data_IF_907270046793
#
_entry.id   IF_907270046793
#
_cell.length_a   1.000
_cell.length_b   1.000
_cell.length_c   1.000
_cell.angle_alpha   90.00
_cell.angle_beta   90.00
_cell.angle_gamma   90.00
#
_symmetry.space_group_name_H-M   'P 1'
#
loop_
_entity.id
_entity.type
_entity.pdbx_description
1 polymer ?
#
# COMPACT_ATOMS: atom_id res chain seq x y z
N UNK A 1 -2.04 -16.94 -4.32
CA UNK A 1 -2.82 -15.76 -4.13
C UNK A 1 -3.58 -16.02 -3.18
N UNK A 2 -3.58 -16.44 -2.16
CA UNK A 2 -4.85 -16.73 -1.48
C UNK A 2 -4.12 -16.37 0.14
N UNK A 3 -2.99 -15.75 0.54
CA UNK A 3 -2.55 -16.15 1.94
C UNK A 3 -2.70 -14.70 2.23
N UNK A 4 -3.17 -13.01 1.69
CA UNK A 4 -2.65 -11.81 1.68
C UNK A 4 -4.42 -11.15 2.06
N UNK A 5 -5.48 -12.28 2.29
CA UNK A 5 -6.99 -11.75 2.23
C UNK A 5 -7.53 -12.08 3.93
N UNK A 6 -6.57 -12.45 4.29
CA UNK A 6 -7.05 -12.64 5.93
C UNK A 6 -6.52 -11.80 6.96
N UNK A 7 -6.27 -10.85 6.87
CA UNK A 7 -5.51 -9.66 7.53
C UNK A 7 -6.58 -8.57 8.63
N UNK A 8 -7.61 -8.02 7.02
CA UNK A 8 -8.34 -7.03 7.72
C UNK A 8 -10.15 -7.28 7.16
N UNK A 9 -11.02 -8.10 7.83
CA UNK A 9 -12.46 -7.67 7.54
C UNK A 9 -13.59 -7.43 6.42
N UNK A 10 -13.05 -6.58 5.19
CA UNK A 10 -13.40 -6.43 3.86
C UNK A 10 -12.63 -7.20 2.77
N UNK A 11 -13.46 -7.85 2.24
CA UNK A 11 -12.66 -8.36 1.10
C UNK A 11 -13.11 -7.44 0.01
N UNK A 12 -11.85 -7.51 -0.95
CA UNK A 12 -12.08 -5.99 -2.10
C UNK A 12 -13.53 -6.02 -2.85
N UNK A 13 -13.41 -7.69 -2.73
CA UNK A 13 -14.86 -7.78 -3.76
C UNK A 13 -16.54 -7.17 -2.69
N UNK A 14 -16.28 -7.36 -1.72
CA UNK A 14 -17.43 -7.20 -0.85
C UNK A 14 -17.55 -5.33 -0.15
N UNK A 15 -16.46 -4.93 -0.68
CA UNK A 15 -16.43 -3.34 -0.70
C UNK A 15 -16.84 -2.68 -2.21
N UNK A 16 -16.79 -3.27 -3.02
CA UNK A 16 -17.19 -3.07 -4.61
C UNK A 16 -19.07 -3.48 -4.15
N UNK A 17 -18.78 -4.66 -3.99
CA UNK A 17 -20.45 -5.04 -3.44
C UNK A 17 -21.41 -3.72 -2.78
N UNK A 18 -20.50 -3.09 -1.79
CA UNK A 18 -20.92 -2.27 -1.14
C UNK A 18 -21.22 -0.95 -1.64
N UNK A 19 -20.61 -0.84 -2.37
CA UNK A 19 -20.44 0.81 -3.41
C UNK A 19 -21.37 0.45 -4.19
N UNK A 20 -21.73 -0.57 -5.18
CA UNK A 20 -22.78 -0.77 -6.08
C UNK A 20 -24.03 -0.81 -5.55
N UNK A 21 -24.48 -1.77 -3.80
CA UNK A 21 -25.73 -1.43 -3.27
C UNK A 21 -26.12 -0.40 -2.53
N UNK A 22 -25.02 0.72 -2.24
CA UNK A 22 -25.30 1.94 -2.10
C UNK A 22 -25.46 2.92 -2.63
N UNK A 23 -25.64 2.60 -4.20
CA UNK A 23 -26.15 3.33 -4.98
C UNK A 23 -25.89 4.72 -6.25
N UNK A 24 -24.67 4.21 -6.30
CA UNK A 24 -24.05 5.56 -7.17
C UNK A 24 -22.91 4.64 -7.55
N UNK A 25 -23.14 5.16 -8.95
CA UNK A 25 -22.05 4.69 -9.85
C UNK A 25 -20.35 5.15 -9.90
N UNK A 26 -21.05 6.85 -9.61
CA UNK A 26 -19.49 7.54 -8.73
C UNK A 26 -18.87 6.88 -7.79
N UNK A 27 -19.19 6.21 -6.71
CA UNK A 27 -18.91 5.58 -5.46
C UNK A 27 -18.30 4.56 -6.10
N UNK A 28 -18.72 4.08 -6.63
CA UNK A 28 -18.00 2.52 -7.51
C UNK A 28 -16.84 2.80 -8.17
N UNK A 29 -16.90 4.13 -8.96
CA UNK A 29 -15.73 4.09 -9.70
C UNK A 29 -14.66 5.12 -9.08
N UNK A 30 -15.17 5.63 -8.09
CA UNK A 30 -13.41 6.19 -6.90
C UNK A 30 -13.28 4.98 -6.09
N UNK A 31 -13.95 3.93 -5.86
CA UNK A 31 -13.45 2.64 -5.19
C UNK A 31 -12.39 1.83 -6.44
N UNK A 32 -12.78 1.90 -7.25
CA UNK A 32 -12.03 1.21 -8.18
C UNK A 32 -10.64 1.97 -8.76
N UNK A 33 -10.66 3.31 -8.63
CA UNK A 33 -9.10 4.24 -8.42
C UNK A 33 -8.88 4.03 -7.57
N UNK A 34 -9.39 4.42 -6.10
CA UNK A 34 -8.54 3.49 -5.15
C UNK A 34 -7.68 2.29 -5.05
N UNK A 35 -8.21 1.39 -5.70
CA UNK A 35 -7.90 -0.08 -5.71
C UNK A 35 -6.73 0.12 -6.36
N UNK A 36 -6.94 0.66 -7.27
CA UNK A 36 -5.41 1.29 -8.50
C UNK A 36 -4.41 1.37 -7.97
N UNK A 37 -4.79 2.44 -7.36
CA UNK A 37 -3.95 3.01 -6.75
C UNK A 37 -3.09 2.48 -5.41
N UNK A 38 -4.09 1.79 -4.90
CA UNK A 38 -3.14 0.50 -3.66
C UNK A 38 -2.35 -0.32 -4.28
N UNK A 39 -2.89 -1.07 -5.24
CA UNK A 39 -1.51 -1.46 -6.51
C UNK A 39 -1.10 -1.15 -6.86
N UNK A 40 -0.89 -0.16 -7.13
CA UNK A 40 0.67 1.00 -7.39
C UNK A 40 1.52 1.48 -6.41
N UNK A 41 1.01 1.57 -4.75
CA UNK A 41 1.61 1.21 -4.13
C UNK A 41 2.44 -0.14 -3.37
N UNK A 42 1.68 -1.17 -3.21
CA UNK A 42 2.25 -2.14 -3.09
C UNK A 42 3.72 -2.27 -4.04
N UNK A 43 3.31 -2.24 -5.34
CA UNK A 43 4.56 -2.40 -6.11
C UNK A 43 5.85 -1.61 -5.86
N UNK A 44 5.22 0.10 -5.36
CA UNK A 44 6.30 0.55 -4.95
C UNK A 44 7.06 0.15 -3.37
N UNK A 45 6.48 -0.26 -2.72
CA UNK A 45 7.03 -0.75 -1.41
C UNK A 45 7.78 -2.35 -1.50
N UNK A 46 7.06 -3.60 -2.97
CA UNK A 46 8.01 -4.22 -3.09
C UNK A 46 9.52 -3.90 -3.53
N UNK A 47 9.70 -3.01 -4.37
CA UNK A 47 10.58 -2.80 -4.81
C UNK A 47 11.68 -1.71 -3.65
N UNK A 48 10.77 -1.29 -2.95
CA UNK A 48 11.71 -0.64 -1.69
C UNK A 48 12.44 -1.60 -0.55
N UNK A 49 11.59 -2.83 -0.31
CA UNK A 49 11.93 -3.94 0.16
C UNK A 49 13.22 -4.68 -0.44
N UNK A 50 12.98 -4.60 -1.68
CA UNK A 50 14.23 -5.26 -2.65
C UNK A 50 15.58 -4.56 -2.55
N UNK A 51 15.09 -3.15 -2.58
CA UNK A 51 16.32 -2.39 -2.15
C UNK A 51 16.77 -2.41 -1.03
N UNK A 52 16.32 -2.67 0.24
CA UNK A 52 16.83 -2.74 1.47
C UNK A 52 17.38 -3.94 1.80
N UNK A 53 16.90 -5.47 1.16
CA UNK A 53 17.49 -6.36 0.98
C UNK A 53 18.61 -6.42 0.29
N UNK A 54 18.93 -5.72 -0.79
CA UNK A 54 20.47 -5.36 -1.43
C UNK A 54 21.29 -4.70 -0.73
N UNK A 55 21.11 -4.14 -0.16
CA UNK A 55 22.32 -3.01 0.91
C UNK A 55 22.44 -3.90 2.33
N UNK A 56 21.27 -4.58 2.30
CA UNK A 56 21.52 -5.46 4.02
C UNK A 56 22.68 -6.63 3.50
N UNK A 57 22.73 -7.59 2.02
CA UNK A 57 23.20 -8.30 1.62
C UNK A 57 24.70 -7.37 1.41
N UNK A 58 24.81 -6.40 0.79
CA UNK A 58 26.07 -5.94 0.96
C UNK A 58 27.03 -5.16 2.14
N UNK A 59 25.76 -5.01 2.94
CA UNK A 59 26.63 -4.53 4.30
C UNK A 59 27.19 -5.81 4.92
N UNK A 60 25.98 -6.94 4.92
CA UNK A 60 26.59 -7.96 5.65
C UNK A 60 28.02 -8.85 4.84
N UNK A 61 28.07 -8.33 3.43
CA UNK A 61 29.51 -8.79 2.95
C UNK A 61 30.77 -7.86 3.08
N UNK A 62 30.32 -6.50 3.42
CA UNK A 62 31.06 -5.72 3.21
C UNK A 62 31.81 -4.66 4.61
N UNK A 63 30.91 -5.30 5.38
CA UNK A 63 30.81 -4.40 6.88
C UNK A 63 30.49 -3.29 7.03
N UNK A 64 30.18 -2.75 5.86
CA UNK A 64 29.98 -1.47 5.50
C UNK A 64 28.18 -1.07 5.17
N UNK A 65 27.39 0.16 5.52
CA UNK A 65 26.73 0.01 5.62
C UNK A 65 26.40 1.71 4.31
N UNK A 66 25.26 1.21 3.16
CA UNK A 66 25.19 2.25 2.27
C UNK A 66 24.00 2.90 2.66
N UNK A 67 24.48 4.35 3.53
CA UNK A 67 23.54 5.06 4.84
C UNK A 67 22.36 5.30 3.90
N UNK A 68 23.06 6.26 2.76
CA UNK A 68 22.34 7.28 1.89
C UNK A 68 21.53 6.46 1.43
N UNK A 69 21.57 5.17 0.56
CA UNK A 69 20.60 4.65 0.00
C UNK A 69 19.94 3.59 0.70
N UNK A 70 20.02 3.81 2.05
CA UNK A 70 19.47 2.82 3.28
C UNK A 70 18.27 3.99 3.51
N UNK A 71 18.34 5.44 4.21
CA UNK A 71 17.98 6.25 4.37
C UNK A 71 16.97 6.81 2.98
N UNK A 72 17.00 6.68 1.92
CA UNK A 72 16.07 6.78 0.63
C UNK A 72 15.15 5.76 0.26
N UNK A 73 15.54 4.39 0.70
CA UNK A 73 14.76 3.02 1.19
C UNK A 73 14.00 3.36 1.98
N UNK A 74 13.88 3.90 3.02
CA UNK A 74 13.16 4.11 4.42
C UNK A 74 12.71 5.20 4.56
N UNK A 75 12.59 6.19 3.59
CA UNK A 75 12.30 7.90 3.05
C UNK A 75 10.70 7.03 1.94
N UNK A 76 10.88 6.31 0.86
CA UNK A 76 10.30 6.07 0.07
C UNK A 76 9.14 5.32 0.95
N UNK A 77 9.56 3.74 1.75
CA UNK A 77 8.36 3.54 2.62
C UNK A 77 7.69 4.07 3.35
N UNK A 78 8.16 5.45 3.56
CA UNK A 78 7.48 6.46 4.34
C UNK A 78 6.22 7.21 4.10
N UNK A 79 7.17 7.47 2.42
CA UNK A 79 5.82 8.34 1.42
C UNK A 79 4.93 7.57 0.58
N UNK A 80 4.85 6.07 0.77
CA UNK A 80 3.95 5.11 0.72
C UNK A 80 3.00 4.59 1.74
N UNK A 81 3.09 4.95 3.11
CA UNK A 81 2.79 4.74 4.29
C UNK A 81 1.84 6.04 4.18
N UNK A 82 2.32 6.85 3.94
CA UNK A 82 1.27 8.53 3.90
C UNK A 82 0.40 8.12 2.82
N UNK A 83 0.66 7.89 1.71
CA UNK A 83 -0.26 7.73 0.28
C UNK A 83 -1.14 6.44 0.97
N UNK A 84 -1.10 5.38 1.52
CA UNK A 84 -2.22 4.51 2.17
C UNK A 84 -3.47 5.23 3.21
N UNK A 85 -2.69 6.18 3.90
CA UNK A 85 -3.61 6.67 4.88
C UNK A 85 -4.52 7.23 4.51
N UNK A 86 -4.28 8.45 3.04
CA UNK A 86 -4.61 8.94 2.09
C UNK A 86 -5.46 8.61 1.91
N UNK A 87 -5.77 7.84 1.52
CA UNK A 87 -6.46 6.57 0.09
C UNK A 87 -7.17 5.68 0.82
N UNK A 88 -6.92 5.48 2.44
CA UNK A 88 -8.16 5.18 3.22
C UNK A 88 -9.17 5.97 3.75
N UNK A 89 -8.77 7.14 4.06
CA UNK A 89 -9.40 8.28 4.62
C UNK A 89 -11.07 8.74 3.18
N UNK A 90 -10.01 8.48 1.59
CA UNK A 90 -10.98 8.36 1.16
C UNK A 90 -12.27 7.33 0.87
N UNK A 91 -12.15 6.10 1.40
CA UNK A 91 -12.49 4.93 1.57
C UNK A 91 -14.50 5.34 1.83
N UNK A 92 -15.06 5.10 1.15
CA UNK A 92 -16.44 5.03 1.81
C UNK A 92 -16.70 4.83 3.28
N UNK A 93 -17.11 5.36 4.71
CA UNK A 93 -17.22 5.07 5.72
C UNK A 93 -15.75 5.33 6.14
N UNK A 94 -14.93 6.04 5.98
CA UNK A 94 -13.82 6.77 6.52
C UNK A 94 -13.73 7.92 7.36
N UNK A 95 -15.17 8.36 7.56
CA UNK A 95 -15.01 8.85 9.17
C UNK A 95 -15.30 8.54 10.40
N UNK A 96 -14.06 8.81 10.49
CA UNK A 96 -13.41 7.92 11.76
C UNK A 96 -14.64 8.55 12.98
N UNK A 97 -15.53 7.13 13.88
CA UNK A 97 -15.97 7.93 15.08
C UNK A 97 -15.03 8.13 16.33
#
# INVERSE_FOLDING_TARGET
MQALAQLQGVSVPRLYERAVWAGDVQTASRVAEIHLELAGVRRLLGNAASNINQIARVANSTGEIQETEFRAAVAMVGRQVERINVLLAQLPGGEVS
#
